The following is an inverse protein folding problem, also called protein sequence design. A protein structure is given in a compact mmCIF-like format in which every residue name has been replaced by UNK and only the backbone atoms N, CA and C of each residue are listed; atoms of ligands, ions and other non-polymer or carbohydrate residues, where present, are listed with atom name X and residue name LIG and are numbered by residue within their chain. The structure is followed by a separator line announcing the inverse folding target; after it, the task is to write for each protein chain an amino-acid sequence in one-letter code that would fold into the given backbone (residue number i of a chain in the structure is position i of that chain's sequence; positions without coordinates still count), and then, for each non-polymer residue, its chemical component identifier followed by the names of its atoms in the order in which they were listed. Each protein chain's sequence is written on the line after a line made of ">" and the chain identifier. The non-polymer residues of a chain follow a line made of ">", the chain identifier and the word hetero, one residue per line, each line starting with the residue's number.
data_IF_506248707647
#
_entry.id   IF_506248707647
#
_cell.length_a   1.000
_cell.length_b   1.000
_cell.length_c   1.000
_cell.angle_alpha   90.00
_cell.angle_beta   90.00
_cell.angle_gamma   90.00
#
_symmetry.space_group_name_H-M   'P 1'
#
loop_
_entity.id
_entity.type
_entity.pdbx_description
1 polymer ?
#
# COMPACT_ATOMS: atom_id res chain seq x y z
N UNK A 1 16.72 -2.92 -10.89
CA UNK A 1 17.12 -3.53 -12.46
C UNK A 1 17.30 -3.08 -13.99
N UNK A 2 17.87 -3.93 -14.48
CA UNK A 2 18.02 -3.14 -15.98
C UNK A 2 17.78 -4.27 -16.81
N UNK A 3 16.80 -4.37 -18.16
CA UNK A 3 16.55 -5.70 -18.86
C UNK A 3 16.22 -4.39 -20.49
N UNK A 4 17.17 -5.14 -21.05
CA UNK A 4 18.01 -4.56 -22.16
C UNK A 4 17.16 -6.13 -22.76
N UNK A 5 16.28 -5.73 -24.37
CA UNK A 5 15.96 -6.26 -25.28
C UNK A 5 16.18 -5.55 -26.41
N UNK A 6 16.76 -6.45 -27.61
CA UNK A 6 16.85 -5.38 -28.77
C UNK A 6 15.62 -4.33 -29.09
N UNK A 7 15.72 -3.05 -29.08
CA UNK A 7 14.47 -1.69 -29.32
C UNK A 7 13.87 -2.04 -27.99
N UNK A 8 13.88 -2.33 -27.48
CA UNK A 8 13.77 -1.76 -25.69
C UNK A 8 14.66 -1.52 -24.74
N UNK A 9 14.25 -0.75 -24.22
CA UNK A 9 15.36 -0.35 -22.33
C UNK A 9 14.29 0.00 -21.68
N UNK A 10 14.57 -1.42 -20.38
CA UNK A 10 13.48 -0.68 -19.07
C UNK A 10 14.74 -0.68 -17.97
N UNK A 11 14.35 0.54 -17.35
CA UNK A 11 15.18 0.81 -16.12
C UNK A 11 14.11 1.01 -14.92
N UNK A 12 14.85 0.36 -14.21
CA UNK A 12 14.09 0.23 -12.65
C UNK A 12 14.69 0.42 -11.47
N UNK A 13 14.26 1.58 -10.80
CA UNK A 13 15.50 1.92 -9.67
C UNK A 13 14.38 1.84 -7.97
N UNK A 14 14.51 1.09 -7.26
CA UNK A 14 13.99 1.17 -6.18
C UNK A 14 14.95 1.51 -4.87
N UNK A 15 14.23 2.63 -4.31
CA UNK A 15 15.12 3.17 -3.08
C UNK A 15 14.01 3.02 -1.94
N UNK A 16 15.01 2.48 -0.32
CA UNK A 16 14.48 2.14 0.44
C UNK A 16 15.08 2.53 1.50
N UNK A 17 14.00 3.86 2.43
CA UNK A 17 14.52 4.90 3.45
C UNK A 17 14.18 4.09 4.59
N UNK A 18 14.91 3.90 5.82
CA UNK A 18 14.34 4.37 7.15
C UNK A 18 15.30 5.15 8.49
N UNK A 19 14.06 5.55 8.78
CA UNK A 19 14.52 6.11 10.03
C UNK A 19 13.80 5.53 11.55
N UNK A 20 14.42 6.37 12.42
CA UNK A 20 13.74 6.39 13.81
C UNK A 20 12.16 6.45 13.97
N UNK A 21 11.80 7.51 12.52
CA UNK A 21 10.19 8.36 12.54
C UNK A 21 9.78 8.16 11.54
N UNK A 22 10.64 7.20 9.94
CA UNK A 22 9.76 7.14 9.23
C UNK A 22 10.05 6.02 8.21
N UNK A 23 9.32 5.47 7.42
CA UNK A 23 9.54 4.37 6.52
C UNK A 23 9.43 4.80 4.93
N UNK A 24 10.59 4.92 4.44
CA UNK A 24 10.04 5.39 2.77
C UNK A 24 10.52 4.42 1.57
N UNK A 25 9.27 4.10 0.62
CA UNK A 25 9.69 3.21 -0.55
C UNK A 25 9.51 4.32 -1.50
N UNK A 26 10.60 4.26 -2.84
CA UNK A 26 10.59 5.25 -3.74
C UNK A 26 10.36 4.33 -5.23
N UNK A 27 9.69 4.08 -6.25
CA UNK A 27 9.95 3.43 -7.40
C UNK A 27 9.96 4.42 -8.06
N UNK A 28 11.22 3.81 -8.97
CA UNK A 28 11.00 4.96 -10.21
C UNK A 28 11.20 3.88 -11.58
N UNK A 29 10.51 3.76 -12.25
CA UNK A 29 10.21 3.06 -13.61
C UNK A 29 10.57 3.91 -14.84
N UNK A 30 11.62 3.59 -15.50
CA UNK A 30 12.01 4.15 -16.63
C UNK A 30 11.90 3.06 -18.68
N UNK A 31 10.92 3.15 -18.81
CA UNK A 31 10.69 1.90 -20.00
C UNK A 31 10.37 2.65 -21.36
N UNK A 32 11.01 2.54 -22.00
CA UNK A 32 11.55 3.45 -24.10
C UNK A 32 11.71 2.08 -24.71
N UNK A 33 11.02 2.26 -25.35
CA UNK A 33 10.63 1.37 -27.06
C UNK A 33 10.72 1.93 -28.49
N UNK A 34 11.23 1.90 -29.15
CA UNK A 34 11.81 2.29 -30.54
C UNK A 34 10.88 1.15 -31.50
N UNK A 35 8.81 1.79 -31.40
CA UNK A 35 8.11 0.89 -32.02
C UNK A 35 8.12 1.23 -33.68
N UNK A 36 8.90 2.44 -34.20
CA UNK A 36 8.79 2.05 -36.27
C UNK A 36 10.44 0.93 -36.21
N UNK A 37 10.79 0.28 -35.23
CA UNK A 37 11.61 -0.88 -35.88
C UNK A 37 11.24 -2.37 -35.29
N UNK A 38 10.59 -2.32 -34.44
CA UNK A 38 9.44 -2.85 -33.76
C UNK A 38 8.98 -3.69 -34.73
N UNK A 39 7.73 -2.54 -35.33
CA UNK A 39 6.66 -2.87 -36.32
C UNK A 39 6.72 -1.91 -37.48
N UNK A 40 7.53 -2.44 -38.30
CA UNK A 40 8.00 -1.20 -39.69
C UNK A 40 6.18 -1.14 -40.20
N UNK A 41 4.99 -1.92 -40.12
CA UNK A 41 3.71 -1.75 -40.45
C UNK A 41 2.95 -1.02 -39.49
N UNK A 42 3.24 0.00 -38.54
CA UNK A 42 2.77 0.56 -37.94
C UNK A 42 1.07 1.26 -37.95
N UNK A 43 0.57 1.44 -39.35
CA UNK A 43 -0.95 1.47 -39.38
C UNK A 43 -1.23 0.52 -39.60
N UNK A 44 -0.86 -0.49 -40.27
CA UNK A 44 -1.51 -1.89 -39.74
C UNK A 44 -1.99 -2.16 -38.64
N UNK A 45 -0.76 -2.14 -38.11
CA UNK A 45 -1.10 -2.33 -36.45
C UNK A 45 -2.09 -1.99 -35.91
N UNK A 46 -1.99 -0.14 -36.53
CA UNK A 46 -3.42 0.68 -35.82
C UNK A 46 -4.57 0.12 -35.73
N UNK A 47 -4.87 0.11 -37.61
CA UNK A 47 -5.90 -0.25 -37.75
C UNK A 47 -6.52 -2.01 -36.78
N UNK A 48 -5.35 -2.45 -37.56
CA UNK A 48 -6.12 -3.81 -36.79
C UNK A 48 -6.72 -3.84 -35.27
N UNK A 49 -5.82 -2.74 -34.57
CA UNK A 49 -6.00 -2.85 -33.06
C UNK A 49 -7.44 -1.78 -33.17
N UNK A 50 -7.80 -0.83 -33.98
CA UNK A 50 -8.47 0.24 -33.79
C UNK A 50 -9.88 -0.98 -34.29
N UNK A 51 -9.81 -1.55 -35.41
CA UNK A 51 -11.04 -2.63 -35.55
C UNK A 51 -11.16 -3.66 -34.60
N UNK A 52 -10.47 -3.96 -33.43
CA UNK A 52 -10.55 -4.74 -32.16
C UNK A 52 -11.48 -4.16 -31.26
N UNK A 53 -10.83 -2.56 -30.89
CA UNK A 53 -11.75 -1.73 -30.13
C UNK A 53 -12.92 -1.67 -30.78
N UNK A 54 -13.56 -1.59 -32.07
CA UNK A 54 -14.61 -1.34 -32.48
C UNK A 54 -15.64 -2.25 -32.37
N UNK A 55 -14.88 -3.62 -32.75
CA UNK A 55 -15.36 -4.73 -32.43
C UNK A 55 -16.42 -5.27 -31.36
N UNK A 56 -15.34 -4.90 -29.81
CA UNK A 56 -15.57 -4.77 -28.16
C UNK A 56 -16.80 -3.76 -27.83
N UNK A 57 -16.74 -2.55 -28.51
CA UNK A 57 -17.31 -1.73 -28.29
C UNK A 57 -18.74 -1.78 -29.24
N UNK A 58 -18.61 -2.64 -30.13
CA UNK A 58 -20.16 -2.80 -30.73
C UNK A 58 -20.97 -3.78 -30.19
N UNK A 59 -20.26 -5.47 -29.30
CA UNK A 59 -20.62 -5.81 -28.74
C UNK A 59 -22.08 -5.87 -28.50
N UNK A 60 -22.93 -6.83 -28.42
CA UNK A 60 -24.31 -6.19 -27.50
C UNK A 60 -24.09 -6.81 -25.70
N UNK A 61 -24.57 -6.11 -25.41
CA UNK A 61 -24.47 -6.16 -23.49
C UNK A 61 -26.04 -7.45 -23.56
N UNK A 62 -25.97 -8.59 -23.15
CA UNK A 62 -26.85 -9.58 -22.93
C UNK A 62 -27.96 -9.09 -22.30
N UNK A 63 -28.93 -9.34 -23.17
CA UNK A 63 -30.54 -9.33 -22.91
C UNK A 63 -30.87 -7.46 -22.85
N UNK A 64 -29.75 -6.38 -23.64
CA UNK A 64 -30.49 -5.26 -23.91
C UNK A 64 -30.01 -4.92 -25.43
N UNK A 65 -31.04 -4.19 -25.85
CA UNK A 65 -30.32 -3.03 -26.82
C UNK A 65 -29.09 -2.80 -27.37
N UNK A 66 -28.66 -2.50 -26.27
CA UNK A 66 -27.11 -1.38 -26.08
C UNK A 66 -26.19 -1.93 -25.81
N UNK A 67 -25.25 -1.03 -26.98
CA UNK A 67 -23.87 -1.90 -26.96
C UNK A 67 -23.35 -1.22 -25.89
N UNK A 68 -21.96 -1.97 -25.93
CA UNK A 68 -20.51 -1.32 -24.84
C UNK A 68 -20.68 -0.17 -25.09
N UNK A 69 -20.00 0.48 -26.33
CA UNK A 69 -19.96 1.62 -26.74
C UNK A 69 -20.94 2.65 -26.08
N UNK A 70 -22.40 2.21 -25.30
CA UNK A 70 -22.87 3.16 -25.12
C UNK A 70 -23.06 3.39 -23.66
N UNK A 71 -22.52 1.94 -23.27
CA UNK A 71 -22.44 1.88 -21.53
C UNK A 71 -21.32 2.87 -21.41
N UNK A 72 -19.95 2.62 -22.15
CA UNK A 72 -18.54 3.56 -22.10
C UNK A 72 -19.27 4.83 -21.89
N UNK A 73 -19.97 5.58 -22.95
CA UNK A 73 -20.29 6.63 -23.00
C UNK A 73 -21.09 7.57 -22.38
N UNK A 74 -22.07 6.46 -21.54
CA UNK A 74 -22.61 7.00 -20.37
C UNK A 74 -22.04 7.06 -19.16
N UNK A 75 -21.29 5.84 -18.92
CA UNK A 75 -20.14 6.43 -18.13
C UNK A 75 -19.54 6.99 -17.60
N UNK A 76 -18.69 7.63 -18.90
CA UNK A 76 -17.86 9.31 -19.23
C UNK A 76 -18.77 10.38 -19.26
N UNK A 77 -20.20 10.17 -19.55
CA UNK A 77 -20.75 11.57 -19.55
C UNK A 77 -21.32 11.68 -17.64
N UNK A 78 -21.42 10.65 -16.76
CA UNK A 78 -21.96 10.73 -15.64
C UNK A 78 -20.61 10.87 -14.72
N UNK A 79 -19.44 10.62 -15.08
CA UNK A 79 -18.02 11.33 -14.35
C UNK A 79 -18.20 12.95 -14.60
N UNK A 80 -18.21 13.37 -16.19
CA UNK A 80 -18.46 14.48 -16.45
C UNK A 80 -19.28 15.88 -15.25
N UNK A 81 -20.36 15.15 -15.47
CA UNK A 81 -21.21 15.39 -14.65
C UNK A 81 -20.99 15.67 -13.27
N UNK A 82 -20.50 14.86 -12.41
CA UNK A 82 -19.95 14.70 -11.11
C UNK A 82 -18.92 15.94 -11.17
N UNK A 83 -17.69 15.54 -11.81
CA UNK A 83 -16.65 16.49 -12.17
C UNK A 83 -17.07 18.27 -12.21
N UNK A 84 -18.04 18.25 -12.89
CA UNK A 84 -18.93 19.39 -12.83
C UNK A 84 -19.48 20.04 -11.25
N UNK A 85 -20.05 18.94 -10.82
CA UNK A 85 -20.42 19.63 -9.33
C UNK A 85 -19.52 19.44 -8.29
N UNK A 86 -18.13 18.88 -8.22
CA UNK A 86 -17.09 19.33 -7.59
C UNK A 86 -16.38 20.34 -7.79
N UNK A 87 -16.10 20.47 -9.32
CA UNK A 87 -14.73 21.53 -9.64
C UNK A 87 -15.16 22.88 -9.20
N UNK A 88 -16.23 23.76 -8.47
CA UNK A 88 -16.58 24.61 -8.02
C UNK A 88 -16.38 25.89 -9.61
N UNK A 89 -16.37 27.27 -9.82
CA UNK A 89 -16.32 28.49 -10.35
C UNK A 89 -15.19 28.48 -11.43
N UNK A 90 -14.75 27.40 -12.02
CA UNK A 90 -14.05 27.26 -13.57
C UNK A 90 -14.41 26.72 -14.48
N UNK A 91 -14.04 27.65 -15.67
CA UNK A 91 -14.73 27.71 -16.36
C UNK A 91 -14.92 26.35 -17.35
N UNK A 92 -15.71 25.91 -17.89
CA UNK A 92 -16.53 24.87 -18.31
C UNK A 92 -15.93 24.45 -19.63
N UNK A 93 -14.47 23.98 -20.01
CA UNK A 93 -14.59 23.26 -20.76
C UNK A 93 -15.00 22.41 -21.23
N UNK A 94 -16.06 22.81 -22.18
CA UNK A 94 -16.21 21.75 -23.17
C UNK A 94 -15.95 20.09 -23.57
N UNK A 95 -15.96 19.27 -22.39
CA UNK A 95 -15.40 18.12 -22.24
C UNK A 95 -16.34 17.70 -23.27
N UNK A 96 -16.35 17.35 -24.71
CA UNK A 96 -16.89 16.98 -26.00
C UNK A 96 -16.38 15.50 -25.34
N UNK A 97 -17.45 14.18 -25.41
CA UNK A 97 -17.29 12.48 -25.91
C UNK A 97 -16.34 12.43 -27.03
N UNK A 98 -14.92 11.84 -26.84
CA UNK A 98 -14.05 12.02 -27.68
C UNK A 98 -14.97 10.53 -28.59
N UNK A 99 -14.74 10.81 -29.98
CA UNK A 99 -15.10 9.76 -30.69
C UNK A 99 -13.78 8.31 -30.13
N UNK A 100 -13.99 7.25 -29.32
CA UNK A 100 -12.67 6.45 -29.73
C UNK A 100 -12.06 6.19 -30.45
N UNK A 101 -11.33 7.03 -30.99
CA UNK A 101 -10.48 6.96 -32.01
C UNK A 101 -8.98 7.14 -31.66
N UNK A 102 -8.00 5.53 -31.55
CA UNK A 102 -7.09 5.61 -31.19
C UNK A 102 -5.83 6.78 -31.72
N UNK A 103 -5.33 7.59 -30.90
CA UNK A 103 -4.58 8.42 -31.52
C UNK A 103 -3.65 7.59 -32.38
N UNK A 104 -2.76 8.56 -33.05
CA UNK A 104 -1.25 8.00 -33.75
C UNK A 104 -0.16 7.43 -32.66
N UNK A 105 0.55 6.35 -32.96
CA UNK A 105 1.40 5.67 -32.41
C UNK A 105 2.63 6.32 -32.56
N UNK A 106 3.48 7.02 -31.96
CA UNK A 106 4.30 7.86 -31.80
C UNK A 106 5.97 7.16 -32.42
N UNK A 107 6.79 7.64 -32.63
CA UNK A 107 7.78 6.59 -33.52
C UNK A 107 8.84 5.87 -32.14
N UNK A 108 8.78 6.95 -31.25
CA UNK A 108 9.64 6.17 -29.58
C UNK A 108 8.24 6.38 -28.65
N UNK A 109 8.05 5.14 -28.03
CA UNK A 109 7.11 5.07 -27.21
C UNK A 109 7.69 4.75 -25.52
N UNK A 110 7.86 5.71 -24.84
CA UNK A 110 7.93 6.15 -23.35
C UNK A 110 6.84 6.12 -22.48
N UNK A 111 7.30 5.48 -21.22
CA UNK A 111 6.39 5.38 -20.07
C UNK A 111 7.65 5.98 -19.05
N UNK A 112 7.34 6.71 -18.37
CA UNK A 112 7.78 6.49 -16.69
C UNK A 112 6.84 6.82 -15.62
N UNK A 113 7.29 6.08 -14.71
CA UNK A 113 6.83 5.75 -13.81
C UNK A 113 7.52 6.15 -12.27
N UNK A 114 6.21 7.06 -11.42
CA UNK A 114 7.47 7.45 -10.02
C UNK A 114 6.51 7.30 -9.07
N UNK A 115 6.24 6.36 -8.11
CA UNK A 115 5.88 5.86 -6.94
C UNK A 115 6.56 6.17 -5.98
N UNK A 116 5.79 6.88 -4.75
CA UNK A 116 6.06 7.27 -3.69
C UNK A 116 5.41 6.80 -2.45
N UNK A 117 6.14 5.78 -1.31
CA UNK A 117 5.24 5.21 -0.54
C UNK A 117 5.94 5.86 1.10
N UNK A 118 5.19 6.99 1.73
CA UNK A 118 5.93 7.10 2.87
C UNK A 118 5.02 6.73 4.01
N UNK A 119 5.61 6.42 5.42
CA UNK A 119 4.54 6.45 6.56
C UNK A 119 5.75 6.99 7.71
N UNK A 120 5.05 7.98 8.24
CA UNK A 120 5.84 8.42 9.47
C UNK A 120 5.35 7.64 10.67
N UNK A 121 5.98 7.87 11.58
CA UNK A 121 5.69 7.12 12.77
C UNK A 121 5.20 8.00 13.82
N UNK A 122 3.89 8.10 14.94
CA UNK A 122 3.44 8.96 15.29
C UNK A 122 4.81 8.61 17.01
N UNK A 123 5.04 9.86 17.04
CA UNK A 123 5.74 9.85 18.72
C UNK A 123 5.35 9.95 19.96
N UNK A 124 3.95 9.81 19.93
CA UNK A 124 3.10 9.90 20.98
C UNK A 124 2.61 7.83 21.11
N UNK A 125 2.90 7.63 22.11
CA UNK A 125 2.57 6.30 22.68
C UNK A 125 1.52 6.06 23.53
N UNK A 126 0.52 5.52 23.33
CA UNK A 126 -0.81 4.96 24.34
C UNK A 126 0.06 3.61 25.32
N UNK A 127 -0.44 4.12 26.70
CA UNK A 127 0.05 3.34 27.89
C UNK A 127 -1.52 2.83 28.29
N UNK A 128 -1.35 1.18 27.92
CA UNK A 128 -2.37 0.69 28.35
C UNK A 128 -1.93 0.02 29.85
N UNK A 129 -2.32 -0.12 31.03
CA UNK A 129 -2.35 -0.60 32.28
C UNK A 129 -3.48 -1.70 32.56
N UNK A 130 -2.81 -3.27 32.22
CA UNK A 130 -3.44 -4.11 32.28
C UNK A 130 -3.20 -4.82 33.65
N UNK A 131 -4.27 -4.62 34.69
CA UNK A 131 -3.81 -5.46 35.79
C UNK A 131 -4.11 -7.41 35.22
N UNK A 132 -2.80 -7.62 36.71
CA UNK A 132 -2.41 -9.03 36.04
C UNK A 132 -3.67 -9.93 37.13
N UNK A 133 -4.13 -11.11 36.58
CA UNK A 133 -4.65 -11.71 37.41
C UNK A 133 -4.02 -12.46 38.24
N UNK A 134 -4.58 -12.24 39.80
CA UNK A 134 -3.44 -12.63 41.24
C UNK A 134 -2.50 -11.44 41.20
N UNK A 135 -2.39 -10.30 41.10
CA UNK A 135 -1.37 -9.13 40.78
C UNK A 135 -1.88 -8.72 42.15
N UNK A 136 -0.04 -8.57 43.07
CA UNK A 136 -0.08 -7.44 44.38
C UNK A 136 -0.17 -8.61 45.11
N UNK A 137 -0.09 -10.20 45.13
CA UNK A 137 -0.08 -11.17 45.49
C UNK A 137 1.24 -11.88 46.10
N UNK A 138 1.66 -12.71 47.00
CA UNK A 138 2.73 -13.16 47.39
C UNK A 138 2.38 -14.07 47.20
N UNK A 139 4.15 -15.06 47.28
CA UNK A 139 3.95 -16.77 47.23
C UNK A 139 3.60 -17.07 48.36
N UNK A 140 3.49 -16.80 49.36
CA UNK A 140 2.81 -16.88 50.79
C UNK A 140 1.09 -17.05 50.58
N UNK A 141 0.58 -15.73 50.19
CA UNK A 141 -0.70 -15.67 49.75
C UNK A 141 -1.50 -16.29 48.62
N UNK A 142 -0.73 -17.10 48.04
CA UNK A 142 -0.63 -18.02 47.10
C UNK A 142 -0.30 -19.69 47.15
N UNK A 143 -0.17 -19.82 48.70
CA UNK A 143 0.08 -21.09 49.16
C UNK A 143 1.46 -22.18 48.94
N UNK A 144 2.01 -21.20 48.41
CA UNK A 144 3.21 -21.83 47.99
C UNK A 144 3.89 -22.26 48.98
N UNK A 145 4.52 -22.94 48.94
CA UNK A 145 5.55 -24.14 49.71
C UNK A 145 6.94 -23.12 49.78
N UNK A 146 7.30 -22.78 50.86
CA UNK A 146 9.12 -22.24 51.08
C UNK A 146 10.27 -23.30 50.73
N UNK A 147 9.86 -24.64 50.86
CA UNK A 147 10.37 -25.64 50.69
C UNK A 147 9.90 -26.45 49.76
N UNK A 148 10.61 -26.71 48.94
CA UNK A 148 10.11 -28.12 47.78
C UNK A 148 11.35 -29.53 48.04
N UNK A 149 10.99 -30.44 48.66
CA UNK A 149 11.64 -31.42 49.19
C UNK A 149 11.65 -32.34 48.02
N UNK A 150 12.38 -33.05 47.43
CA UNK A 150 12.51 -34.42 46.14
C UNK A 150 12.84 -35.50 47.15
N UNK A 151 12.11 -36.42 47.00
CA UNK A 151 12.15 -37.38 47.66
C UNK A 151 13.27 -38.29 46.86
N UNK A 152 13.94 -39.04 47.60
CA UNK A 152 15.24 -40.36 47.33
C UNK A 152 14.13 -40.92 46.18
N UNK A 153 14.84 -40.95 45.21
CA UNK A 153 14.76 -41.47 44.25
C UNK A 153 15.25 -42.61 43.33
N UNK A 154 14.57 -43.85 43.96
CA UNK A 154 15.42 -45.25 43.32
C UNK A 154 15.41 -45.34 41.63
N UNK A 155 16.44 -45.22 40.89
CA UNK A 155 16.46 -45.61 39.85
C UNK A 155 17.18 -47.31 39.52
N UNK A 156 16.92 -48.40 39.03
CA UNK A 156 17.07 -49.26 38.38
C UNK A 156 18.73 -49.39 37.86
N UNK A 157 18.61 -48.14 37.26
CA UNK A 157 19.48 -48.16 36.10
C UNK A 157 21.00 -47.16 36.45
N UNK A 158 20.68 -46.51 37.77
CA UNK A 158 21.72 -46.09 38.20
C UNK A 158 22.63 -46.49 39.71
N UNK A 159 23.10 -46.83 39.85
CA UNK A 159 23.45 -47.75 41.08
C UNK A 159 24.16 -46.84 42.26
N UNK A 160 23.20 -46.10 42.49
CA UNK A 160 23.13 -45.74 44.54
C UNK A 160 21.74 -44.82 44.79
N UNK A 161 21.56 -44.74 46.18
CA UNK A 161 20.67 -44.41 46.64
C UNK A 161 20.88 -42.90 46.72
N UNK A 162 20.21 -42.08 45.72
CA UNK A 162 20.40 -40.65 45.57
C UNK A 162 19.79 -39.88 46.61
N UNK A 163 20.63 -38.85 47.36
CA UNK A 163 20.44 -37.84 48.18
C UNK A 163 19.14 -37.45 48.49
N UNK A 164 18.51 -37.19 48.96
CA UNK A 164 17.07 -36.69 49.33
C UNK A 164 17.43 -34.71 48.75
N UNK A 165 16.74 -34.49 48.17
CA UNK A 165 17.47 -32.46 47.97
C UNK A 165 16.62 -31.81 48.06
N UNK A 166 16.36 -30.97 49.30
CA UNK A 166 15.59 -29.96 49.99
C UNK A 166 15.93 -28.66 49.00
N UNK A 167 15.07 -28.06 48.38
CA UNK A 167 15.09 -26.72 47.65
C UNK A 167 14.44 -25.46 48.07
N UNK A 168 14.84 -24.20 48.73
CA UNK A 168 14.05 -23.22 49.21
C UNK A 168 13.62 -22.76 48.04
N UNK A 169 12.56 -22.45 47.77
CA UNK A 169 11.68 -21.64 47.04
C UNK A 169 11.51 -20.08 47.60
N UNK A 170 12.13 -19.13 46.50
CA UNK A 170 12.20 -17.80 46.88
C UNK A 170 11.17 -16.87 46.70
N UNK A 171 10.73 -16.06 47.75
CA UNK A 171 9.65 -15.71 47.88
C UNK A 171 9.57 -14.50 46.79
N UNK A 172 8.34 -14.42 45.87
CA UNK A 172 7.78 -14.16 44.89
C UNK A 172 6.94 -13.07 45.21
N UNK A 173 6.28 -11.51 44.53
CA UNK A 173 5.37 -10.76 44.58
C UNK A 173 4.91 -10.67 42.83
N UNK A 174 3.28 -10.94 42.53
CA UNK A 174 3.30 -10.83 41.23
C UNK A 174 3.07 -9.31 41.22
N UNK A 175 3.31 -8.44 39.82
CA UNK A 175 3.41 -7.41 39.90
C UNK A 175 1.57 -6.98 39.95
N UNK A 176 0.75 -5.58 40.30
CA UNK A 176 -0.37 -5.42 39.93
C UNK A 176 -0.66 -5.51 39.30
N UNK A 177 0.13 -4.38 38.27
CA UNK A 177 -0.37 -3.57 36.40
C UNK A 177 0.88 -4.37 35.59
N UNK A 178 0.61 -4.49 34.84
CA UNK A 178 1.52 -4.65 33.22
C UNK A 178 1.71 -3.47 32.46
N UNK A 179 2.25 -2.44 32.24
CA UNK A 179 2.37 -1.51 31.15
C UNK A 179 2.62 -1.89 29.96
N UNK A 180 2.08 -1.86 28.79
CA UNK A 180 2.30 -2.00 27.49
C UNK A 180 2.21 -0.73 26.72
N UNK A 181 3.14 0.10 25.85
CA UNK A 181 3.47 1.15 25.35
C UNK A 181 2.87 0.03 23.95
N UNK A 182 2.32 0.95 23.05
CA UNK A 182 1.90 0.89 22.18
C UNK A 182 1.76 2.49 21.00
N UNK A 183 2.72 2.34 19.79
CA UNK A 183 2.87 3.58 19.31
C UNK A 183 1.26 4.14 18.20
N UNK A 184 1.42 5.22 18.81
CA UNK A 184 -0.24 5.40 17.78
C UNK A 184 0.12 5.87 16.32
N UNK A 185 -1.35 5.79 15.99
CA UNK A 185 -1.51 5.81 13.96
C UNK A 185 -0.30 7.09 13.78
N UNK A 186 0.29 7.02 12.92
CA UNK A 186 0.91 8.19 12.39
C UNK A 186 0.41 8.58 11.15
N UNK A 187 1.41 8.97 10.02
CA UNK A 187 0.99 9.39 8.75
C UNK A 187 1.21 8.75 7.66
N UNK A 188 0.29 8.27 6.83
CA UNK A 188 0.64 7.59 5.42
C UNK A 188 0.55 8.53 4.08
N UNK A 189 1.52 8.57 3.74
CA UNK A 189 1.85 8.87 2.20
C UNK A 189 1.79 8.37 1.34
N UNK A 190 0.90 8.42 0.47
CA UNK A 190 1.03 7.45 -1.32
C UNK A 190 0.83 8.32 -2.13
N UNK A 191 2.18 8.74 -3.33
CA UNK A 191 2.09 9.56 -4.37
C UNK A 191 1.96 8.91 -5.93
N UNK A 192 1.76 8.91 -6.79
CA UNK A 192 1.88 8.02 -7.94
C UNK A 192 2.15 8.90 -9.03
N UNK A 193 3.02 8.78 -9.68
CA UNK A 193 3.58 9.87 -11.23
C UNK A 193 3.38 8.87 -12.60
N UNK A 194 2.69 9.07 -13.53
CA UNK A 194 2.90 8.55 -14.66
C UNK A 194 3.03 9.50 -15.48
N UNK A 195 3.97 9.46 -16.72
CA UNK A 195 4.35 10.13 -17.55
C UNK A 195 4.69 9.25 -19.00
N UNK A 196 3.87 9.66 -20.09
CA UNK A 196 4.38 8.87 -21.47
C UNK A 196 3.33 9.81 -22.38
N UNK A 197 4.21 9.22 -23.80
CA UNK A 197 3.73 10.19 -24.95
C UNK A 197 2.04 10.62 -24.94
N UNK A 198 0.97 9.81 -24.39
CA UNK A 198 -0.20 9.95 -24.30
C UNK A 198 -0.94 10.76 -23.01
N UNK A 199 -0.31 10.25 -22.03
CA UNK A 199 -1.39 11.08 -20.72
C UNK A 199 0.14 10.97 -19.89
N UNK A 200 -0.33 12.46 -18.67
CA UNK A 200 0.80 12.70 -18.01
C UNK A 200 -0.52 12.54 -16.83
N UNK A 201 -0.48 11.81 -15.62
CA UNK A 201 -0.97 11.40 -14.38
C UNK A 201 -0.30 11.80 -13.56
N UNK A 202 -0.99 12.52 -12.05
CA UNK A 202 -0.60 12.37 -10.78
C UNK A 202 -1.40 12.51 -10.05
N UNK A 203 -1.43 11.79 -9.01
CA UNK A 203 -2.24 11.34 -7.82
C UNK A 203 -1.47 11.16 -6.55
N UNK A 204 -1.57 12.03 -5.40
CA UNK A 204 -1.21 11.68 -4.06
C UNK A 204 -2.24 11.42 -3.30
N UNK A 205 -2.37 11.28 -1.88
CA UNK A 205 -3.05 10.84 -1.72
C UNK A 205 -2.06 10.80 0.32
N UNK A 206 -3.03 11.91 1.22
CA UNK A 206 -2.13 11.75 2.91
C UNK A 206 -2.91 11.53 4.12
N UNK A 207 -3.09 11.03 4.44
CA UNK A 207 -3.86 10.52 5.70
C UNK A 207 -3.12 10.28 7.02
N UNK A 208 -3.61 10.79 8.48
CA UNK A 208 -3.43 10.12 9.40
C UNK A 208 -3.20 11.46 10.47
N UNK A 209 -2.88 10.57 11.59
CA UNK A 209 -2.24 11.74 13.32
C UNK A 209 -1.36 12.30 12.85
N UNK A 210 -1.39 13.64 12.61
CA UNK A 210 -0.47 14.41 12.73
C UNK A 210 -0.19 15.76 13.90
N UNK A 211 -0.38 14.94 15.47
CA UNK A 211 -0.33 15.22 16.46
C UNK A 211 1.22 15.49 16.42
N UNK A 212 1.99 16.69 15.68
CA UNK A 212 3.42 16.62 16.51
C UNK A 212 3.11 17.67 17.79
N UNK A 213 2.26 18.75 17.85
CA UNK A 213 2.02 19.57 19.13
C UNK A 213 0.34 19.82 19.31
N UNK A 214 -0.43 19.88 18.22
CA UNK A 214 -1.62 20.36 18.79
C UNK A 214 -2.46 19.17 17.83
N UNK A 215 -3.15 18.07 18.51
CA UNK A 215 -4.45 17.15 18.22
C UNK A 215 -4.95 17.32 16.89
N UNK A 216 -4.09 16.88 15.76
CA UNK A 216 -5.08 17.25 14.28
C UNK A 216 -5.05 16.11 13.40
N UNK A 217 -5.84 15.91 12.79
CA UNK A 217 -6.23 14.62 11.88
C UNK A 217 -5.90 15.24 10.44
N UNK A 218 -5.28 15.14 9.58
CA UNK A 218 -4.75 15.52 8.51
C UNK A 218 -5.35 14.43 7.05
N UNK A 219 -6.01 14.71 5.81
CA UNK A 219 -6.50 14.33 4.92
C UNK A 219 -6.24 15.12 3.81
N UNK A 220 -5.11 14.93 3.17
CA UNK A 220 -5.02 15.60 1.77
C UNK A 220 -4.69 14.68 0.73
N UNK A 221 -5.75 15.08 -0.69
CA UNK A 221 -5.49 14.81 -2.05
C UNK A 221 -5.35 15.53 -3.32
N UNK A 222 -4.40 15.16 -4.31
CA UNK A 222 -4.45 15.88 -5.37
C UNK A 222 -4.71 14.97 -6.68
N UNK A 223 -4.86 14.95 -7.26
CA UNK A 223 -5.00 14.82 -8.74
C UNK A 223 -5.48 15.53 -9.80
N UNK A 224 -4.20 15.16 -10.88
CA UNK A 224 -4.12 15.98 -12.24
C UNK A 224 -3.82 14.72 -13.10
N UNK A 225 -4.80 15.15 -14.11
CA UNK A 225 -4.42 14.36 -15.54
C UNK A 225 -4.53 15.26 -16.53
N UNK A 226 -3.44 15.44 -17.42
CA UNK A 226 -3.26 15.94 -18.78
C UNK A 226 -3.28 14.88 -19.67
N UNK A 227 -3.61 15.38 -20.93
CA UNK A 227 -3.25 15.07 -22.14
C UNK A 227 -2.43 15.88 -22.84
N UNK A 228 -1.22 15.95 -23.23
CA UNK A 228 -0.34 16.50 -24.35
C UNK A 228 -0.95 16.43 -26.08
N UNK A 229 -2.11 15.74 -25.88
CA UNK A 229 -2.53 15.32 -27.23
C UNK A 229 -3.79 15.96 -27.19
#
# INVERSE_FOLDING_TARGET
>A
GSANVPETSSVQKVIFRYDENRVEVEVKSDLSSEITKLFPETEVYQRRLQKVIDEILDQRVAKTDMKVRHIVSKAIEAVNIWLDKVSGENPKSKRSIPELTLPSLPEKLFLKYDGLFRYQFNKNKLTLTIPLPLGGKTSEDLNIPASITIPEIYHPEIMGEGPSITFTVPTFTIPRDFELSLPLIGVAEVSAKVNSNFYNWEGSVSGGNDTIDVPSFIGKYKVAAESPI
#
